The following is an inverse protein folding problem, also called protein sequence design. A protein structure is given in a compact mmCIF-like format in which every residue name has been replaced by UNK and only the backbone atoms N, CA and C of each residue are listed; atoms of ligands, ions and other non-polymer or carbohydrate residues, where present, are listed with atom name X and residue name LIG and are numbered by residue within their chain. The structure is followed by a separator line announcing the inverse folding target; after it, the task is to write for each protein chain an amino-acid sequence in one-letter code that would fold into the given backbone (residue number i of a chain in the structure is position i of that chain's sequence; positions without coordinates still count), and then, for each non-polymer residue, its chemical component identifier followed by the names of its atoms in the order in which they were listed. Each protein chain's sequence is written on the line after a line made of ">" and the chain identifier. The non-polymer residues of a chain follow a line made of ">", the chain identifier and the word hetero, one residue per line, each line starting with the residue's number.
data_IF_594923787705
#
_entry.id   IF_594923787705
#
_cell.length_a   1.000
_cell.length_b   1.000
_cell.length_c   1.000
_cell.angle_alpha   90.00
_cell.angle_beta   90.00
_cell.angle_gamma   90.00
#
_symmetry.space_group_name_H-M   'P 1'
#
loop_
_entity.id
_entity.type
_entity.pdbx_description
1 polymer ?
#
# COMPACT_ATOMS: atom_id res chain seq x y z
N UNK A 1 -4.12 18.87 -4.26
CA UNK A 1 -5.01 17.43 -4.47
C UNK A 1 -4.39 17.38 -5.25
N UNK A 2 -4.32 15.49 -4.70
CA UNK A 2 -3.61 14.83 -5.61
C UNK A 2 -4.17 14.44 -7.58
N UNK A 3 -3.47 14.15 -8.03
CA UNK A 3 -4.16 13.67 -9.56
C UNK A 3 -4.85 12.39 -9.65
N UNK A 4 -5.77 12.35 -10.85
CA UNK A 4 -6.44 11.23 -10.44
C UNK A 4 -5.79 9.84 -10.39
N UNK A 5 -4.75 9.81 -10.91
CA UNK A 5 -3.57 8.26 -11.07
C UNK A 5 -2.32 9.14 -10.11
N UNK A 6 -1.91 8.04 -9.28
CA UNK A 6 -0.97 8.51 -7.98
C UNK A 6 -0.12 7.17 -8.19
N UNK A 7 1.39 7.29 -8.21
CA UNK A 7 2.23 6.17 -8.29
C UNK A 7 2.97 6.28 -6.83
N UNK A 8 3.52 5.45 -6.52
CA UNK A 8 4.41 5.54 -5.36
C UNK A 8 5.51 4.12 -5.36
N UNK A 9 6.66 4.81 -5.44
CA UNK A 9 7.62 3.96 -5.23
C UNK A 9 8.08 3.92 -4.05
N UNK A 10 8.12 2.40 -3.88
CA UNK A 10 8.69 1.83 -2.11
C UNK A 10 9.55 0.61 -2.41
N UNK A 11 10.57 0.52 -1.24
CA UNK A 11 11.46 -0.30 -1.17
C UNK A 11 10.60 -1.16 -0.30
N UNK A 12 10.27 -2.78 -0.55
CA UNK A 12 9.67 -3.77 -0.05
C UNK A 12 10.64 -4.58 0.94
N UNK A 13 10.57 -4.80 2.27
CA UNK A 13 11.29 -5.55 2.98
C UNK A 13 11.37 -6.92 1.82
N UNK A 14 12.61 -7.46 2.29
CA UNK A 14 13.34 -8.76 2.43
C UNK A 14 12.10 -9.62 2.89
N UNK A 15 11.24 -10.66 2.20
CA UNK A 15 10.57 -11.64 3.05
C UNK A 15 10.68 -12.64 1.99
N UNK A 16 10.07 -13.91 2.56
CA UNK A 16 9.94 -15.06 1.37
C UNK A 16 8.37 -15.23 1.62
N UNK A 17 7.74 -15.88 0.82
CA UNK A 17 6.68 -16.88 1.00
C UNK A 17 5.32 -15.86 0.70
N UNK A 18 3.86 -15.82 1.11
CA UNK A 18 2.84 -15.60 1.49
C UNK A 18 2.85 -14.14 2.55
N UNK A 19 2.54 -13.06 2.18
CA UNK A 19 2.60 -11.50 3.07
C UNK A 19 1.66 -10.79 2.87
N UNK A 20 1.13 -10.24 3.74
CA UNK A 20 -0.04 -8.96 3.22
C UNK A 20 0.55 -7.82 3.52
N UNK A 21 0.44 -6.93 2.22
CA UNK A 21 0.69 -5.47 2.35
C UNK A 21 -0.64 -4.78 2.35
N UNK A 22 -0.63 -3.81 3.32
CA UNK A 22 -1.47 -2.98 3.64
C UNK A 22 -1.28 -1.25 3.16
N UNK A 23 -1.47 -0.56 1.95
CA UNK A 23 -1.74 0.24 1.79
C UNK A 23 -3.39 1.43 2.38
N UNK A 24 -2.62 2.61 2.92
CA UNK A 24 -3.76 3.31 3.63
C UNK A 24 -3.91 4.63 2.81
N UNK A 25 -4.79 5.14 2.43
CA UNK A 25 -4.73 6.46 2.22
C UNK A 25 -5.66 7.31 3.31
N UNK A 26 -5.06 8.22 3.71
CA UNK A 26 -5.58 8.85 4.74
C UNK A 26 -5.89 10.45 4.00
N UNK A 27 -7.32 10.53 4.30
CA UNK A 27 -8.10 11.92 3.76
C UNK A 27 -7.39 13.01 4.57
N UNK A 28 -7.28 13.85 4.17
CA UNK A 28 -6.47 14.93 5.20
C UNK A 28 -7.78 15.84 6.09
N UNK A 29 -8.88 16.14 5.81
CA UNK A 29 -10.06 16.69 5.65
C UNK A 29 -10.47 16.16 6.93
N UNK A 30 -10.33 15.05 7.20
CA UNK A 30 -11.46 13.75 7.69
C UNK A 30 -10.65 12.93 8.56
N UNK A 31 -11.38 12.48 9.87
CA UNK A 31 -11.23 11.36 10.27
C UNK A 31 -10.89 10.13 9.94
N UNK A 32 -10.75 10.16 8.40
CA UNK A 32 -11.52 8.78 7.35
C UNK A 32 -9.67 8.30 6.95
N UNK A 33 -10.13 7.05 5.97
CA UNK A 33 -8.94 6.40 5.36
C UNK A 33 -9.74 5.52 4.58
N UNK A 34 -9.09 5.11 3.16
CA UNK A 34 -9.66 4.23 2.67
C UNK A 34 -8.24 3.20 2.50
N UNK A 35 -8.45 1.80 2.71
CA UNK A 35 -7.85 0.47 3.27
C UNK A 35 -7.52 -0.18 2.26
N UNK A 36 -6.47 -0.28 1.51
CA UNK A 36 -5.83 -1.67 0.37
C UNK A 36 -5.20 -2.85 1.28
N UNK A 37 -5.85 -3.84 0.94
CA UNK A 37 -4.99 -5.26 1.15
C UNK A 37 -4.73 -5.95 -0.24
N UNK A 38 -3.16 -6.25 -0.46
CA UNK A 38 -2.57 -6.85 -1.34
C UNK A 38 -1.98 -7.92 -1.03
N UNK A 39 -2.42 -9.09 -1.59
CA UNK A 39 -2.13 -10.25 -1.62
C UNK A 39 -0.25 -10.30 -2.00
N UNK A 40 0.65 -10.56 -1.45
CA UNK A 40 2.07 -11.14 -1.82
C UNK A 40 3.02 -12.00 -2.04
N UNK A 41 3.12 -13.07 -2.78
CA UNK A 41 4.05 -14.10 -2.73
C UNK A 41 5.62 -13.83 -3.23
N UNK A 42 6.63 -13.76 -2.17
CA UNK A 42 7.75 -12.80 -2.72
C UNK A 42 8.87 -14.22 -2.67
N UNK A 43 9.25 -14.40 -3.86
CA UNK A 43 10.51 -15.21 -4.27
C UNK A 43 11.69 -15.08 -3.29
N UNK A 44 12.59 -16.12 -3.07
CA UNK A 44 13.82 -15.98 -2.50
C UNK A 44 14.53 -15.18 -3.77
#
# INVERSE_FOLDING_TARGET
>A
MPSFEVSIDCDVPYRTGYQVILGVWTIYDTGNAFYQVIDANMKP
#
